data_IF_020308789262
#
_entry.id   IF_020308789262
#
_cell.length_a   1.000
_cell.length_b   1.000
_cell.length_c   1.000
_cell.angle_alpha   90.00
_cell.angle_beta   90.00
_cell.angle_gamma   90.00
#
_symmetry.space_group_name_H-M   'P 1'
#
loop_
_entity.id
_entity.type
_entity.pdbx_description
1 polymer ?
#
# COMPACT_ATOMS: atom_id res chain seq x y z
N UNK A 1 -12.66 -10.14 -15.59
CA UNK A 1 -12.67 -9.46 -15.30
C UNK A 1 -11.47 -8.53 -14.78
N UNK A 2 -11.08 -6.80 -15.37
CA UNK A 2 -10.50 -6.10 -14.47
C UNK A 2 -10.84 -5.68 -12.71
N UNK A 3 -12.21 -5.93 -12.66
CA UNK A 3 -12.54 -5.88 -11.25
C UNK A 3 -12.17 -7.19 -10.43
N UNK A 4 -12.31 -7.98 -11.08
CA UNK A 4 -11.83 -9.26 -10.50
C UNK A 4 -10.14 -9.81 -10.10
N UNK A 5 -8.98 -8.61 -11.05
CA UNK A 5 -7.46 -8.66 -10.23
C UNK A 5 -7.79 -7.79 -9.38
N UNK A 6 -8.46 -6.47 -9.38
CA UNK A 6 -8.52 -5.55 -8.17
C UNK A 6 -8.73 -6.14 -7.11
N UNK A 7 -10.25 -6.74 -6.79
CA UNK A 7 -10.39 -7.81 -5.97
C UNK A 7 -9.53 -8.47 -5.20
N UNK A 8 -9.14 -9.65 -6.41
CA UNK A 8 -7.81 -10.42 -5.35
C UNK A 8 -6.65 -9.69 -4.88
N UNK A 9 -6.06 -8.48 -5.65
CA UNK A 9 -5.05 -8.14 -4.79
C UNK A 9 -5.28 -6.99 -3.86
N UNK A 10 -6.68 -6.81 -3.67
CA UNK A 10 -7.25 -5.70 -2.47
C UNK A 10 -6.84 -6.86 -1.17
N UNK A 11 -7.66 -8.20 -1.76
CA UNK A 11 -7.99 -8.83 -0.11
C UNK A 11 -6.70 -9.49 0.28
N UNK A 12 -5.62 -9.54 -0.77
CA UNK A 12 -4.44 -9.98 -0.27
C UNK A 12 -3.43 -8.79 0.58
N UNK A 13 -3.46 -7.27 -0.20
CA UNK A 13 -3.18 -6.28 0.31
C UNK A 13 -3.71 -5.69 1.88
N UNK A 14 -5.02 -6.12 1.43
CA UNK A 14 -5.96 -5.56 2.84
C UNK A 14 -5.04 -5.87 4.38
N UNK A 15 -5.01 -6.89 4.47
CA UNK A 15 -4.20 -7.39 5.85
C UNK A 15 -2.94 -6.39 6.75
N UNK A 16 -2.20 -5.95 5.64
CA UNK A 16 -0.85 -5.52 5.51
C UNK A 16 -1.71 -4.00 5.65
N UNK A 17 -1.90 -3.63 5.19
CA UNK A 17 -2.77 -1.93 5.47
C UNK A 17 -3.30 -1.63 6.91
N UNK A 18 -4.60 -3.31 6.98
CA UNK A 18 -5.12 -2.81 8.73
C UNK A 18 -3.99 -2.94 9.64
N UNK A 19 -2.94 -4.07 9.60
CA UNK A 19 -2.08 -4.07 10.64
C UNK A 19 -1.35 -2.90 10.52
N UNK A 20 -0.89 -2.07 9.90
CA UNK A 20 -0.31 -0.38 9.62
C UNK A 20 -1.09 0.36 10.37
N UNK A 21 -2.04 0.43 9.97
CA UNK A 21 -3.32 1.50 10.33
C UNK A 21 -3.55 1.12 12.10
N UNK A 22 -3.64 -0.34 12.44
CA UNK A 22 -3.97 -0.14 13.99
C UNK A 22 -2.40 0.10 14.46
N UNK A 23 -1.31 0.04 14.18
CA UNK A 23 -0.27 -0.13 14.74
C UNK A 23 -0.09 1.83 15.01
N UNK A 24 -0.52 2.46 13.67
CA UNK A 24 -0.39 3.71 13.54
C UNK A 24 -1.36 4.73 14.53
N UNK A 25 -2.66 4.13 14.88
CA UNK A 25 -3.37 4.77 15.34
C UNK A 25 -3.04 4.19 16.90
N UNK A 26 -2.54 2.84 17.33
CA UNK A 26 -1.81 2.40 18.52
C UNK A 26 -0.93 3.19 19.19
N UNK A 27 0.09 3.92 18.04
CA UNK A 27 1.16 5.00 18.88
C UNK A 27 0.58 6.29 18.88
N UNK A 28 -0.34 6.57 18.68
CA UNK A 28 -0.78 8.32 19.39
C UNK A 28 -1.12 8.17 21.40
N UNK A 29 -0.52 9.01 21.41
CA UNK A 29 -0.50 9.31 22.97
C UNK A 29 -1.74 9.31 23.22
N UNK A 30 -2.07 8.61 23.97
CA UNK A 30 -3.54 8.64 24.83
C UNK A 30 -4.10 10.17 25.88
N UNK A 31 -2.71 10.67 25.87
CA UNK A 31 -2.89 11.30 27.13
C UNK A 31 -3.10 13.01 26.06
N UNK A 32 -2.94 12.78 24.83
CA UNK A 32 -3.33 14.26 23.79
C UNK A 32 -4.79 14.01 23.98
N UNK A 33 -5.25 13.15 23.80
CA UNK A 33 -7.32 12.89 23.55
C UNK A 33 -7.59 13.00 24.69
N UNK A 34 -7.22 12.98 25.87
CA UNK A 34 -7.65 13.16 27.10
C UNK A 34 -7.38 14.60 27.32
N UNK A 35 -6.58 15.11 27.56
CA UNK A 35 -6.37 17.05 27.38
C UNK A 35 -7.40 17.37 26.30
N UNK A 36 -7.27 16.86 25.33
CA UNK A 36 -8.15 17.60 24.13
C UNK A 36 -9.64 17.35 24.94
N UNK A 37 -10.27 15.89 25.50
CA UNK A 37 -11.46 16.16 25.99
C UNK A 37 -11.68 17.52 27.31
N UNK A 38 -10.66 17.81 27.70
CA UNK A 38 -10.83 18.36 28.92
C UNK A 38 -10.94 19.83 28.64
N UNK A 39 -10.14 19.93 27.47
CA UNK A 39 -10.67 21.39 26.95
C UNK A 39 -12.30 21.21 26.07
N UNK A 40 -13.27 20.67 26.31
CA UNK A 40 -14.30 20.78 25.74
C UNK A 40 -14.22 20.31 24.43
N UNK A 41 -13.33 19.48 23.91
CA UNK A 41 -13.10 19.01 22.29
C UNK A 41 -14.16 18.03 22.02
N UNK A 42 -15.03 17.98 21.28
CA UNK A 42 -16.07 17.17 20.66
C UNK A 42 -14.85 15.48 20.69
N UNK A 43 -15.76 14.53 20.52
CA UNK A 43 -14.05 13.22 19.88
C UNK A 43 -14.34 13.40 18.57
N UNK A 44 -15.19 13.30 17.81
CA UNK A 44 -14.79 13.69 16.52
C UNK A 44 -14.09 14.87 16.16
N UNK A 45 -13.58 15.80 16.63
CA UNK A 45 -12.47 16.97 16.55
C UNK A 45 -11.37 16.45 16.81
N UNK A 46 -11.12 16.05 18.14
CA UNK A 46 -9.82 15.33 18.95
C UNK A 46 -9.34 14.00 18.13
N UNK A 47 -10.26 13.46 17.16
CA UNK A 47 -10.04 12.23 16.29
C UNK A 47 -9.13 12.94 14.88
N UNK A 48 -10.55 13.63 14.77
CA UNK A 48 -9.75 14.28 13.58
C UNK A 48 -8.46 15.09 13.10
N UNK A 49 -8.54 16.09 14.45
CA UNK A 49 -8.03 17.02 14.38
C UNK A 49 -5.90 16.91 15.15
N UNK A 50 -6.14 15.82 16.19
CA UNK A 50 -4.87 15.37 16.58
C UNK A 50 -4.74 13.53 16.51
N UNK A 51 -6.01 12.55 16.57
CA UNK A 51 -5.34 11.43 16.55
C UNK A 51 -4.91 11.09 14.93
N UNK A 52 -5.95 11.41 13.99
CA UNK A 52 -5.51 11.16 12.48
C UNK A 52 -4.34 11.59 11.96
N UNK A 53 -3.78 13.08 12.64
CA UNK A 53 -2.70 13.58 12.00
C UNK A 53 -1.90 12.59 12.18
N UNK A 54 -1.06 12.89 13.26
CA UNK A 54 -0.88 11.74 14.32
C UNK A 54 -0.61 10.17 13.77
N UNK A 55 -1.28 9.45 13.43
CA UNK A 55 -1.33 8.56 12.93
C UNK A 55 -0.70 8.64 11.36
N UNK A 56 -1.24 9.71 10.76
CA UNK A 56 -0.92 9.73 9.31
C UNK A 56 0.65 9.33 8.62
N UNK A 57 1.63 9.26 9.24
CA UNK A 57 2.83 8.77 8.42
C UNK A 57 2.63 7.30 8.79
N UNK A 58 1.97 6.59 9.65
CA UNK A 58 1.75 5.10 9.33
C UNK A 58 1.12 4.80 8.40
N UNK A 59 -0.15 5.35 8.57
CA UNK A 59 -1.26 4.95 7.61
C UNK A 59 -0.64 5.18 6.17
N UNK A 60 0.34 5.92 5.87
CA UNK A 60 1.13 6.22 4.40
C UNK A 60 1.66 4.80 4.16
N UNK A 61 2.62 5.13 5.41
CA UNK A 61 3.76 3.83 5.09
C UNK A 61 3.02 2.08 4.76
N UNK A 62 1.91 2.46 5.94
CA UNK A 62 0.80 0.91 5.00
C UNK A 62 0.19 1.24 4.40
N UNK A 63 -0.17 2.03 3.47
CA UNK A 63 -0.40 1.89 2.15
C UNK A 63 0.46 1.62 1.21
N UNK A 64 1.84 2.60 1.35
CA UNK A 64 3.12 1.97 0.45
C UNK A 64 3.18 0.57 0.49
N UNK A 65 3.11 -0.04 1.87
CA UNK A 65 3.43 -1.68 1.95
C UNK A 65 2.46 -2.10 1.21
N UNK A 66 1.11 -2.03 1.54
CA UNK A 66 0.12 -2.51 0.79
C UNK A 66 0.04 -2.95 -0.61
N UNK A 67 0.42 -1.49 -1.12
CA UNK A 67 0.86 -1.52 -2.55
C UNK A 67 1.51 -2.11 -2.95
N UNK A 68 2.52 -2.33 -2.72
CA UNK A 68 3.41 -3.05 -3.06
C UNK A 68 3.61 -4.67 -3.10
N UNK A 69 2.87 -4.92 -1.96
CA UNK A 69 2.05 -6.23 -1.66
C UNK A 69 1.31 -6.74 -2.96
N UNK A 70 0.33 -5.36 -2.96
CA UNK A 70 -0.35 -5.94 -4.30
C UNK A 70 0.00 -6.09 -5.35
N UNK A 71 1.39 -5.41 -6.13
CA UNK A 71 2.08 -4.93 -7.48
C UNK A 71 2.81 -6.73 -7.35
N UNK A 72 3.11 -7.09 -6.41
CA UNK A 72 3.79 -8.61 -6.72
C UNK A 72 2.64 -9.67 -6.46
N UNK A 73 1.43 -9.30 -6.48
CA UNK A 73 0.96 -10.54 -6.27
C UNK A 73 0.40 -11.41 -7.54
N UNK A 74 0.50 -12.36 -7.39
CA UNK A 74 0.67 -13.51 -8.55
C UNK A 74 -0.91 -14.30 -8.81
N UNK A 75 -0.51 -15.38 -7.14
CA UNK A 75 -1.32 -16.41 -7.00
C UNK A 75 -2.89 -16.10 -6.85
N UNK A 76 -3.14 -15.03 -5.87
CA UNK A 76 -4.36 -14.93 -5.85
C UNK A 76 -5.07 -14.55 -7.49
N UNK A 77 -4.45 -13.34 -7.91
CA UNK A 77 -4.74 -13.15 -9.21
C UNK A 77 -5.08 -14.16 -10.53
N UNK A 78 -4.20 -15.06 -10.63
CA UNK A 78 -4.36 -16.15 -12.02
C UNK A 78 -5.31 -17.01 -11.15
N UNK A 79 -5.41 -17.50 -9.96
CA UNK A 79 -7.29 -18.32 -9.67
C UNK A 79 -8.08 -17.47 -9.48
N UNK A 80 -8.16 -16.37 -9.55
CA UNK A 80 -9.50 -15.37 -9.49
C UNK A 80 -9.94 -14.75 -10.52
N UNK A 81 -8.80 -14.44 -11.26
CA UNK A 81 -9.28 -13.28 -12.51
C UNK A 81 -8.53 -14.11 -13.85
N UNK A 82 -7.71 -14.92 -13.46
CA UNK A 82 -6.93 -15.82 -14.75
C UNK A 82 -6.13 -14.56 -15.67
N UNK A 83 -5.29 -15.36 -16.27
CA UNK A 83 -4.41 -14.83 -17.80
C UNK A 83 -4.71 -14.24 -18.79
N UNK A 84 -5.82 -13.45 -18.56
CA UNK A 84 -6.04 -12.94 -20.12
C UNK A 84 -4.83 -11.71 -20.43
N UNK A 85 -4.23 -11.69 -21.63
CA UNK A 85 -3.47 -10.80 -22.12
C UNK A 85 -4.80 -9.61 -22.86
N UNK A 86 -4.02 -8.06 -22.15
CA UNK A 86 -5.00 -7.30 -22.35
C UNK A 86 -6.22 -6.85 -21.54
N UNK A 87 -6.37 -7.50 -20.57
CA UNK A 87 -8.01 -7.41 -19.81
C UNK A 87 -7.18 -8.10 -18.00
N UNK A 88 -6.94 -9.37 -18.09
CA UNK A 88 -6.62 -9.89 -16.46
C UNK A 88 -4.92 -10.02 -16.17
N UNK A 89 -4.07 -9.94 -17.47
CA UNK A 89 -3.02 -10.57 -17.07
C UNK A 89 -2.09 -8.96 -16.13
N UNK A 90 -1.11 -9.45 -15.63
CA UNK A 90 -0.58 -8.31 -14.70
C UNK A 90 1.06 -8.52 -14.66
N UNK A 91 1.61 -7.52 -14.57
CA UNK A 91 2.89 -7.83 -14.68
C UNK A 91 3.83 -9.32 -14.13
N UNK A 92 3.22 -9.81 -13.06
CA UNK A 92 3.90 -10.96 -12.64
C UNK A 92 3.61 -12.37 -13.43
N UNK A 93 2.34 -12.02 -13.98
CA UNK A 93 1.41 -12.82 -15.07
C UNK A 93 2.48 -12.92 -16.39
N UNK A 94 2.12 -11.52 -16.30
CA UNK A 94 3.77 -11.36 -18.21
C UNK A 94 4.93 -11.94 -17.76
N UNK A 95 5.46 -11.57 -17.08
CA UNK A 95 6.52 -12.62 -16.26
C UNK A 95 6.45 -14.26 -16.57
N UNK A 96 5.86 -14.87 -15.67
CA UNK A 96 5.66 -16.02 -15.89
C UNK A 96 5.10 -16.31 -17.68
N UNK A 97 4.47 -15.76 -18.16
CA UNK A 97 4.05 -16.17 -19.50
C UNK A 97 5.33 -15.96 -20.52
N UNK A 98 5.74 -15.07 -20.20
CA UNK A 98 7.38 -14.68 -21.02
C UNK A 98 8.76 -15.50 -20.83
N UNK A 99 9.03 -16.23 -19.58
CA UNK A 99 9.84 -17.07 -19.21
C UNK A 99 9.37 -18.34 -19.96
N UNK A 100 8.47 -18.63 -20.35
CA UNK A 100 7.94 -20.13 -21.39
C UNK A 100 8.46 -19.53 -22.86
N UNK A 101 8.50 -18.53 -23.06
CA UNK A 101 8.96 -17.99 -24.42
C UNK A 101 10.34 -17.07 -24.94
N UNK A 102 10.43 -16.43 -24.15
CA UNK A 102 11.89 -15.41 -24.24
C UNK A 102 11.71 -15.15 -22.98
N UNK A 103 13.36 -15.92 -22.37
CA UNK A 103 13.95 -15.06 -20.84
C UNK A 103 14.27 -13.54 -20.62
N UNK A 104 14.85 -12.97 -21.76
CA UNK A 104 15.23 -11.76 -21.85
C UNK A 104 13.88 -10.79 -21.70
N UNK A 105 12.58 -11.46 -22.35
CA UNK A 105 11.78 -10.52 -22.36
C UNK A 105 11.10 -10.90 -20.49
N UNK A 106 10.89 -11.85 -20.45
CA UNK A 106 10.56 -12.36 -18.82
C UNK A 106 11.88 -10.88 -18.08
N UNK A 107 12.97 -11.05 -17.91
CA UNK A 107 13.64 -9.79 -17.60
C UNK A 107 13.56 -8.63 -17.64
N UNK A 108 13.36 -8.35 -18.72
CA UNK A 108 13.18 -6.81 -19.12
C UNK A 108 12.02 -6.55 -18.36
N UNK A 109 11.08 -7.55 -18.39
CA UNK A 109 9.45 -6.84 -17.98
C UNK A 109 9.57 -6.82 -15.71
N UNK A 110 10.54 -7.77 -15.53
CA UNK A 110 10.89 -7.96 -14.32
C UNK A 110 11.67 -6.74 -13.41
N UNK A 111 12.71 -6.10 -14.33
CA UNK A 111 13.12 -4.93 -13.93
C UNK A 111 12.43 -3.75 -14.15
N UNK A 112 11.68 -3.38 -14.88
CA UNK A 112 10.85 -2.73 -15.13
C UNK A 112 9.98 -2.56 -14.23
N UNK A 113 9.19 -3.43 -13.44
CA UNK A 113 8.42 -4.27 -12.08
C UNK A 113 9.29 -3.56 -10.65
N UNK A 114 10.74 -4.16 -10.83
CA UNK A 114 11.07 -3.78 -9.76
C UNK A 114 11.77 -2.56 -9.77
N UNK A 115 11.97 -1.84 -10.61
CA UNK A 115 11.94 -0.11 -11.02
C UNK A 115 11.00 0.58 -10.63
N UNK A 116 9.66 0.39 -11.01
CA UNK A 116 8.19 1.08 -10.64
C UNK A 116 8.19 1.09 -9.11
N UNK A 117 8.50 -0.42 -8.38
CA UNK A 117 8.37 -0.60 -7.28
C UNK A 117 9.63 0.20 -5.80
N UNK A 118 10.52 0.75 -6.93
CA UNK A 118 11.50 0.93 -6.08
C UNK A 118 11.83 2.65 -6.60
N UNK A 119 10.99 2.79 -7.52
CA UNK A 119 11.04 4.41 -7.69
C UNK A 119 9.82 4.93 -6.64
N UNK A 120 8.51 4.14 -6.46
CA UNK A 120 7.51 4.81 -5.70
C UNK A 120 7.95 4.34 -4.24
N UNK A 121 8.85 3.89 -3.43
CA UNK A 121 9.30 3.45 -2.32
C UNK A 121 10.25 4.65 -2.20
N UNK A 122 11.45 4.90 -2.99
CA UNK A 122 12.15 5.93 -2.77
C UNK A 122 11.32 7.39 -2.85
N UNK A 123 10.18 7.82 -3.66
CA UNK A 123 9.34 8.68 -3.61
C UNK A 123 8.86 8.70 -2.51
N UNK A 124 8.04 8.21 -1.95
CA UNK A 124 7.62 7.89 -0.67
C UNK A 124 8.48 8.55 0.90
N UNK A 125 9.39 7.61 0.50
CA UNK A 125 10.81 8.27 1.63
C UNK A 125 11.03 9.39 1.89
N UNK A 126 11.08 10.36 0.38
CA UNK A 126 10.87 11.51 0.36
C UNK A 126 10.33 12.49 0.80
N UNK A 127 8.82 12.53 0.61
CA UNK A 127 8.14 13.00 0.90
C UNK A 127 7.99 12.66 2.21
N UNK A 128 8.11 11.60 2.85
CA UNK A 128 7.75 11.79 4.51
C UNK A 128 8.71 11.96 5.17
N UNK A 129 10.08 12.49 4.55
CA UNK A 129 11.18 13.37 5.33
C UNK A 129 10.88 14.71 5.37
N UNK A 130 10.65 15.32 4.34
CA UNK A 130 10.23 16.68 3.87
C UNK A 130 9.13 16.99 4.80
N UNK A 131 8.09 16.11 5.24
CA UNK A 131 6.73 16.21 6.17
C UNK A 131 7.65 16.60 7.55
N UNK A 132 8.50 15.94 7.88
CA UNK A 132 8.80 15.76 9.16
C UNK A 132 9.74 16.50 9.75
N UNK A 133 10.20 17.41 8.67
CA UNK A 133 11.44 18.74 8.77
C UNK A 133 10.07 20.01 8.74
N UNK A 134 9.00 20.03 8.72
CA UNK A 134 8.27 21.23 8.48
C UNK A 134 7.65 21.03 9.88
N UNK A 135 7.21 20.47 10.82
CA UNK A 135 7.42 20.25 12.58
C UNK A 135 7.93 20.68 12.91
#
# INVERSE_FOLDING_TARGET
TTAAVVLAQMFVAAPFYIRAARAGFESVDQRLEAVSSTLGARPWRTFRRITVPLALPSLAGGAVMAWARALGEFGATIMFAGNVAGRTQTMPLAILEAMEADANAAIAIAVVLAGIALAVLIAFRGLARAGSRAL
#
